data_IF_736509635061
#
_entry.id   IF_736509635061
#
_cell.length_a   1.000
_cell.length_b   1.000
_cell.length_c   1.000
_cell.angle_alpha   90.00
_cell.angle_beta   90.00
_cell.angle_gamma   90.00
#
_symmetry.space_group_name_H-M   'P 1'
#
loop_
_entity.id
_entity.type
_entity.pdbx_description
1 polymer ?
#
# COMPACT_ATOMS: atom_id res chain seq x y z
N UNK A 1 18.35 -11.38 -7.74
CA UNK A 1 17.55 -10.34 -7.63
C UNK A 1 17.44 -9.16 -7.74
N UNK A 2 18.99 -8.52 -7.11
CA UNK A 2 19.64 -7.33 -7.11
C UNK A 2 20.16 -6.85 -8.34
N UNK A 3 20.36 -7.07 -9.36
CA UNK A 3 20.64 -6.52 -10.82
C UNK A 3 19.19 -6.56 -10.99
N UNK A 4 18.00 -7.15 -11.44
CA UNK A 4 16.65 -6.84 -11.46
C UNK A 4 16.29 -5.29 -10.63
N UNK A 5 16.86 -5.66 -9.90
CA UNK A 5 16.12 -4.05 -8.73
C UNK A 5 17.08 -3.45 -9.42
N UNK A 6 18.09 -2.93 -9.32
CA UNK A 6 18.64 -2.03 -10.46
C UNK A 6 18.26 -1.56 -11.26
N UNK A 7 17.82 -2.29 -12.03
CA UNK A 7 17.56 -2.54 -14.16
C UNK A 7 16.26 -0.99 -13.82
N UNK A 8 15.15 -1.75 -12.56
CA UNK A 8 14.11 -1.40 -12.64
C UNK A 8 14.16 0.03 -12.12
N UNK A 9 14.86 0.04 -10.73
CA UNK A 9 15.04 1.75 -10.84
C UNK A 9 15.88 2.39 -11.21
N UNK A 10 16.82 2.37 -12.07
CA UNK A 10 17.54 2.88 -13.98
C UNK A 10 16.69 3.57 -14.46
N UNK A 11 15.85 2.87 -14.72
CA UNK A 11 14.76 3.07 -15.47
C UNK A 11 13.29 3.84 -14.99
N UNK A 12 13.27 4.20 -13.98
CA UNK A 12 12.12 4.57 -13.03
C UNK A 12 11.02 3.82 -12.84
N UNK A 13 10.90 2.64 -13.10
CA UNK A 13 10.45 2.03 -13.12
C UNK A 13 9.55 1.29 -12.09
N UNK A 14 10.13 1.61 -10.92
CA UNK A 14 9.29 1.70 -9.40
C UNK A 14 7.91 2.80 -9.26
N UNK A 15 8.14 3.54 -10.58
CA UNK A 15 6.84 4.79 -10.02
C UNK A 15 6.86 4.95 -11.55
N UNK A 16 6.69 4.53 -12.42
CA UNK A 16 6.38 4.48 -13.83
C UNK A 16 5.73 5.57 -14.46
N UNK A 17 4.52 5.83 -13.94
CA UNK A 17 3.67 6.49 -13.95
C UNK A 17 3.52 8.22 -13.62
N UNK A 18 4.67 8.37 -12.36
CA UNK A 18 4.81 9.53 -11.48
C UNK A 18 5.93 10.56 -11.90
N UNK A 19 5.59 11.90 -11.95
CA UNK A 19 6.39 13.26 -12.58
C UNK A 19 7.38 12.50 -12.77
N UNK A 20 8.49 12.92 -13.76
CA UNK A 20 9.86 12.94 -13.52
C UNK A 20 10.67 13.98 -12.31
N UNK A 21 9.95 14.87 -12.19
CA UNK A 21 10.28 15.98 -11.66
C UNK A 21 11.10 15.06 -10.28
N UNK A 22 10.17 14.27 -9.51
CA UNK A 22 9.92 13.46 -8.18
C UNK A 22 10.61 12.41 -8.40
N UNK A 23 11.33 12.15 -9.58
CA UNK A 23 12.23 10.59 -9.88
C UNK A 23 11.05 9.73 -10.36
N UNK A 24 9.95 9.83 -11.37
CA UNK A 24 8.94 9.31 -11.74
C UNK A 24 9.71 8.93 -13.28
N UNK A 25 8.89 7.81 -14.17
CA UNK A 25 8.86 7.48 -15.28
C UNK A 25 8.16 8.59 -16.00
N UNK A 26 7.29 9.28 -15.65
CA UNK A 26 6.78 10.15 -16.75
C UNK A 26 5.70 9.32 -17.67
N UNK A 27 5.42 8.22 -17.33
CA UNK A 27 4.92 7.19 -18.39
C UNK A 27 3.56 7.77 -18.83
N UNK A 28 2.51 7.80 -19.61
CA UNK A 28 1.35 8.17 -19.62
C UNK A 28 0.45 6.60 -19.10
N UNK A 29 -0.85 6.70 -19.25
CA UNK A 29 -1.34 5.31 -19.07
C UNK A 29 -1.25 4.65 -20.50
N UNK A 30 -1.02 5.22 -21.67
CA UNK A 30 -1.08 3.51 -22.55
C UNK A 30 0.64 3.45 -22.87
N UNK A 31 1.34 4.28 -22.30
CA UNK A 31 2.52 3.44 -22.35
C UNK A 31 3.00 2.87 -21.08
N UNK A 32 2.39 3.03 -19.86
CA UNK A 32 1.82 2.37 -18.52
C UNK A 32 1.56 0.72 -18.66
N UNK A 33 0.00 0.83 -19.55
CA UNK A 33 -0.31 -0.27 -19.61
C UNK A 33 0.43 -1.36 -20.80
N UNK A 34 1.43 -0.82 -21.57
CA UNK A 34 2.45 -1.37 -22.35
C UNK A 34 3.10 -2.09 -21.44
N UNK A 35 3.84 -1.10 -20.66
CA UNK A 35 4.61 -1.56 -19.65
C UNK A 35 4.41 -3.10 -18.79
N UNK A 36 3.34 -2.46 -18.03
CA UNK A 36 2.33 -3.94 -17.42
C UNK A 36 2.41 -5.01 -17.79
N UNK A 37 1.61 -4.92 -19.05
CA UNK A 37 0.99 -5.93 -20.52
C UNK A 37 2.57 -7.23 -20.61
N UNK A 38 3.80 -6.50 -20.50
CA UNK A 38 4.71 -6.55 -21.09
C UNK A 38 5.47 -7.35 -19.79
N UNK A 39 5.73 -6.60 -18.73
CA UNK A 39 6.08 -7.28 -17.58
C UNK A 39 5.29 -8.50 -17.05
N UNK A 40 4.24 -8.40 -17.24
CA UNK A 40 2.92 -9.68 -17.20
C UNK A 40 3.34 -10.93 -18.37
N UNK A 41 3.55 -10.49 -19.35
CA UNK A 41 3.65 -11.58 -20.47
C UNK A 41 5.28 -12.58 -20.10
N UNK A 42 6.16 -11.46 -19.67
CA UNK A 42 7.61 -12.16 -18.95
C UNK A 42 7.75 -12.91 -17.90
N UNK A 43 6.19 -12.32 -16.80
CA UNK A 43 6.67 -13.13 -15.89
C UNK A 43 7.27 -12.41 -15.05
N UNK A 44 7.67 -11.18 -15.38
CA UNK A 44 8.56 -10.49 -14.54
C UNK A 44 7.85 -9.99 -13.03
N UNK A 45 8.58 -10.26 -11.90
CA UNK A 45 8.38 -9.81 -10.28
C UNK A 45 8.14 -8.45 -10.56
N UNK A 46 7.22 -8.05 -9.52
CA UNK A 46 7.43 -6.38 -9.57
C UNK A 46 8.73 -6.46 -8.02
N UNK A 47 9.61 -5.46 -8.56
CA UNK A 47 10.76 -5.88 -7.80
C UNK A 47 11.14 -5.09 -5.97
N UNK A 48 9.61 -4.66 -5.91
CA UNK A 48 9.39 -4.24 -4.63
C UNK A 48 7.75 -3.86 -4.11
N UNK A 49 7.43 -4.09 -3.37
CA UNK A 49 5.89 -4.14 -2.19
C UNK A 49 6.62 -3.24 -1.72
N UNK A 50 6.35 -1.65 -1.72
CA UNK A 50 6.61 -0.41 -0.62
C UNK A 50 5.43 0.39 -0.46
N UNK A 51 4.44 0.11 1.11
CA UNK A 51 3.35 0.87 0.60
C UNK A 51 3.93 2.36 0.63
N UNK A 52 5.02 2.99 0.64
CA UNK A 52 5.67 4.53 0.06
C UNK A 52 4.88 4.87 -1.19
N UNK A 53 5.45 3.84 -2.23
CA UNK A 53 4.53 4.09 -3.62
C UNK A 53 3.54 3.71 -4.13
N UNK A 54 2.92 2.57 -3.06
CA UNK A 54 1.63 2.18 -3.48
C UNK A 54 0.72 2.67 -2.95
N UNK A 55 0.77 3.74 -1.98
CA UNK A 55 0.01 4.33 -0.79
C UNK A 55 0.20 5.65 -0.80
N UNK A 56 1.04 6.02 -0.29
CA UNK A 56 1.77 7.46 0.16
C UNK A 56 1.77 7.70 -0.98
N UNK A 57 2.49 7.38 -1.69
CA UNK A 57 2.87 8.66 -3.15
C UNK A 57 2.00 9.43 -3.94
N UNK A 58 1.36 8.40 -4.12
CA UNK A 58 -0.07 8.75 -4.91
C UNK A 58 -0.56 10.29 -3.93
N UNK A 59 -0.49 9.80 -2.81
CA UNK A 59 -1.38 10.81 -1.75
C UNK A 59 0.10 12.17 -1.49
N UNK A 60 0.69 12.21 -1.77
CA UNK A 60 1.74 12.94 -1.78
C UNK A 60 1.65 14.00 -2.50
N UNK A 61 1.61 12.93 -4.19
CA UNK A 61 1.42 14.10 -5.80
C UNK A 61 0.02 14.67 -5.30
N UNK A 62 -0.86 14.25 -4.36
CA UNK A 62 -2.22 14.82 -4.88
C UNK A 62 -2.51 16.24 -3.77
N UNK A 63 -2.05 15.69 -2.58
CA UNK A 63 -2.24 16.85 -1.30
C UNK A 63 -1.11 17.45 -0.23
N UNK A 64 0.35 16.71 -1.04
CA UNK A 64 1.46 17.46 -0.45
C UNK A 64 2.34 18.19 -0.76
N UNK A 65 2.44 19.11 -0.43
CA UNK A 65 3.36 20.76 -0.61
C UNK A 65 4.46 20.43 -1.93
N UNK A 66 4.93 21.45 -2.09
CA UNK A 66 6.06 21.22 -3.67
C UNK A 66 7.23 21.00 -2.42
N UNK A 67 7.78 21.29 -1.40
CA UNK A 67 8.75 20.73 -0.44
C UNK A 67 8.29 19.50 0.26
N UNK A 68 7.46 19.29 0.41
CA UNK A 68 7.22 17.44 0.90
C UNK A 68 7.38 16.76 -0.83
N UNK A 69 6.77 16.93 -1.55
CA UNK A 69 6.77 16.25 -2.98
C UNK A 69 8.36 15.90 -3.22
N UNK A 70 9.18 17.45 -2.91
CA UNK A 70 10.54 16.89 -3.55
C UNK A 70 11.30 15.96 -2.33
N UNK A 71 11.05 16.30 -1.17
CA UNK A 71 11.63 15.68 -0.22
C UNK A 71 11.43 14.64 0.21
N UNK A 72 9.96 13.77 -0.24
CA UNK A 72 9.84 12.39 0.00
C UNK A 72 10.14 11.51 -1.13
N UNK A 73 9.15 11.55 -2.11
CA UNK A 73 8.77 10.85 -3.80
C UNK A 73 10.16 10.47 -4.12
N UNK A 74 11.47 11.50 -4.06
CA UNK A 74 12.64 10.65 -5.13
C UNK A 74 13.24 10.00 -4.34
N UNK A 75 13.20 9.61 -3.27
CA UNK A 75 14.11 8.29 -2.28
C UNK A 75 13.14 7.25 -2.66
N UNK A 76 11.91 7.34 -2.37
CA UNK A 76 10.41 6.59 -2.60
C UNK A 76 11.55 5.92 -4.26
N UNK A 77 11.47 6.53 -4.79
CA UNK A 77 11.50 6.06 -6.07
C UNK A 77 12.74 5.64 -6.69
N UNK A 78 13.33 5.48 -5.73
CA UNK A 78 14.67 5.05 -5.75
C UNK A 78 15.15 3.78 -4.57
N UNK A 79 13.95 3.24 -4.01
CA UNK A 79 13.91 2.46 -3.17
C UNK A 79 14.76 2.53 -2.16
N UNK A 80 15.27 3.68 -1.20
CA UNK A 80 16.49 4.01 -0.31
C UNK A 80 15.17 4.08 1.03
N UNK A 81 14.11 4.27 0.73
CA UNK A 81 13.66 4.60 2.13
C UNK A 81 11.96 3.48 2.28
N UNK A 82 12.44 3.05 3.47
CA UNK A 82 11.39 2.16 3.41
C UNK A 82 10.17 2.90 4.44
N UNK A 83 8.55 2.60 4.44
CA UNK A 83 7.35 3.21 4.96
C UNK A 83 6.49 2.22 5.58
N UNK A 84 6.21 2.31 6.63
CA UNK A 84 5.18 1.74 7.33
C UNK A 84 3.65 2.50 7.59
N UNK A 85 2.31 2.04 7.66
CA UNK A 85 1.20 2.42 7.69
C UNK A 85 1.15 2.84 9.38
N UNK A 86 0.47 3.84 10.02
CA UNK A 86 0.08 3.60 11.35
C UNK A 86 -1.32 4.39 11.81
N UNK A 87 -2.35 3.40 11.45
CA UNK A 87 -3.68 3.65 11.10
C UNK A 87 -4.49 2.60 12.56
N UNK A 88 -4.44 1.81 12.63
CA UNK A 88 -4.91 0.92 13.64
C UNK A 88 -4.64 1.21 14.93
N UNK A 89 -5.24 1.28 16.30
CA UNK A 89 -5.04 1.37 17.65
C UNK A 89 -5.23 -0.48 18.16
N UNK A 90 -5.22 -0.40 19.37
CA UNK A 90 -5.71 -1.66 20.50
C UNK A 90 -7.16 -1.56 20.31
N UNK A 91 -7.86 -0.58 20.27
CA UNK A 91 -9.04 -0.28 20.52
C UNK A 91 -9.88 0.47 19.61
N UNK A 92 -9.64 0.27 18.66
CA UNK A 92 -9.92 1.16 16.90
C UNK A 92 -9.39 0.55 15.53
N UNK A 93 -10.03 -0.40 15.43
CA UNK A 93 -9.88 -0.85 14.08
C UNK A 93 -10.71 -1.10 12.88
N UNK A 94 -11.64 -1.56 12.68
CA UNK A 94 -13.33 -1.40 11.92
C UNK A 94 -13.71 -0.06 12.63
N UNK A 95 -13.71 0.88 13.09
CA UNK A 95 -13.95 2.35 13.66
C UNK A 95 -12.84 3.04 13.54
N UNK A 96 -11.89 2.78 12.55
CA UNK A 96 -10.72 3.90 12.68
C UNK A 96 -11.26 5.69 13.36
N UNK A 97 -12.30 5.91 12.99
CA UNK A 97 -12.16 6.94 13.06
C UNK A 97 -12.36 7.39 14.62
N UNK A 98 -12.61 6.78 15.67
CA UNK A 98 -12.45 6.53 16.84
C UNK A 98 -11.27 6.76 17.50
N UNK A 99 -10.15 6.75 16.88
CA UNK A 99 -8.46 6.80 16.67
C UNK A 99 -8.38 7.74 18.03
N UNK A 100 -7.33 7.78 19.13
CA UNK A 100 -7.00 8.11 20.10
C UNK A 100 -5.87 8.80 20.63
N UNK A 101 -4.53 8.10 19.18
CA UNK A 101 -3.14 8.82 19.13
C UNK A 101 -3.16 10.39 19.25
N UNK A 102 -2.99 10.99 20.07
CA UNK A 102 -2.59 12.58 20.03
C UNK A 102 -1.90 12.86 19.51
N UNK A 103 -2.69 13.88 18.77
CA UNK A 103 -1.17 15.40 18.43
C UNK A 103 -1.52 16.67 18.89
N UNK A 104 -0.63 17.78 19.72
CA UNK A 104 -1.05 18.39 20.29
C UNK A 104 0.18 19.39 19.48
N UNK A 105 -0.54 20.73 18.89
CA UNK A 105 0.05 21.35 18.55
C UNK A 105 1.33 22.13 19.76
N UNK A 106 2.37 22.44 19.29
CA UNK A 106 3.67 23.35 20.23
C UNK A 106 4.78 23.91 19.48
N UNK A 107 4.89 25.07 19.59
CA UNK A 107 5.38 25.76 18.39
C UNK A 107 5.56 24.92 16.96
N UNK A 108 6.87 24.87 16.19
CA UNK A 108 6.74 24.33 15.35
C UNK A 108 6.62 23.07 14.92
N UNK A 109 6.10 22.04 15.98
CA UNK A 109 6.23 21.09 16.12
C UNK A 109 4.74 20.24 16.78
N UNK A 110 4.08 18.83 16.28
CA UNK A 110 3.24 18.33 17.08
C UNK A 110 4.10 17.17 18.60
N UNK A 111 3.10 16.96 19.14
CA UNK A 111 3.99 16.70 20.62
C UNK A 111 2.55 14.87 20.06
N UNK A 112 3.49 14.00 19.65
CA UNK A 112 2.63 12.70 19.41
C UNK A 112 2.28 11.80 20.44
N UNK A 113 1.35 11.17 21.16
CA UNK A 113 1.52 10.47 22.48
C UNK A 113 0.30 9.48 22.01
N UNK A 114 0.57 8.41 22.16
CA UNK A 114 -0.32 7.14 21.94
C UNK A 114 0.01 5.35 21.59
N UNK A 115 -0.72 4.98 21.04
CA UNK A 115 -0.12 3.74 20.04
C UNK A 115 -0.78 3.10 18.94
N UNK A 116 0.04 2.29 18.29
CA UNK A 116 -0.30 1.85 17.07
C UNK A 116 -0.12 0.27 17.00
N UNK A 117 -1.19 -0.61 16.13
CA UNK A 117 -0.95 -1.86 16.19
C UNK A 117 -1.16 -2.29 14.50
N UNK A 118 -0.64 -3.75 14.60
CA UNK A 118 -1.37 -4.00 13.37
C UNK A 118 -0.02 -3.53 11.80
N UNK A 119 0.40 -2.78 12.54
CA UNK A 119 1.80 -2.02 11.69
C UNK A 119 2.57 -3.16 10.70
N UNK A 120 2.30 -3.40 9.97
CA UNK A 120 3.68 -4.28 8.82
C UNK A 120 4.64 -3.27 8.65
N UNK A 121 5.93 -4.02 8.82
CA UNK A 121 7.22 -3.67 9.14
C UNK A 121 7.81 -2.43 9.39
N UNK A 122 7.07 -2.48 10.59
CA UNK A 122 7.53 -1.10 11.17
C UNK A 122 8.65 -1.21 12.06
N UNK A 123 9.30 -2.11 12.47
CA UNK A 123 10.30 -2.25 12.76
C UNK A 123 11.79 -2.75 11.68
N UNK A 124 11.50 -2.46 10.44
CA UNK A 124 12.33 -2.26 9.54
C UNK A 124 12.15 -0.61 8.85
N UNK A 125 10.99 0.02 8.84
CA UNK A 125 10.37 0.96 8.22
C UNK A 125 11.46 2.44 8.89
N UNK A 126 11.75 3.42 8.13
CA UNK A 126 12.37 4.44 8.11
C UNK A 126 11.22 5.76 8.78
N UNK A 127 10.14 5.10 8.00
CA UNK A 127 9.05 6.49 7.88
C UNK A 127 7.86 5.75 8.57
N UNK A 128 6.95 6.56 9.51
CA UNK A 128 5.31 5.93 9.01
C UNK A 128 4.55 7.19 8.63
N UNK A 129 3.63 6.85 7.97
CA UNK A 129 2.33 7.92 7.81
C UNK A 129 1.38 7.40 8.47
N UNK A 130 1.05 8.26 9.84
CA UNK A 130 0.25 7.57 10.50
C UNK A 130 -1.03 9.03 10.99
N UNK A 131 -2.15 8.27 11.17
CA UNK A 131 -3.65 9.10 11.50
C UNK A 131 -3.52 9.61 12.73
N UNK A 132 -4.05 10.75 13.35
CA UNK A 132 -3.65 11.12 14.85
C UNK A 132 -4.64 12.57 14.79
N UNK A 133 -5.10 12.49 16.10
CA UNK A 133 -6.28 13.00 16.52
C UNK A 133 -5.65 14.22 17.21
N UNK A 134 -5.81 15.59 16.27
CA UNK A 134 -5.48 16.90 16.08
C UNK A 134 -6.23 17.74 16.81
N UNK A 135 -7.61 17.96 16.96
CA UNK A 135 -8.85 17.97 18.06
C UNK A 135 -9.45 16.84 18.39
N UNK A 136 -9.11 16.75 19.64
CA UNK A 136 -10.27 15.67 20.55
C UNK A 136 -11.65 16.03 20.88
N UNK A 137 -12.50 17.70 20.32
CA UNK A 137 -13.03 17.83 20.48
C UNK A 137 -14.10 18.22 19.36
N UNK A 138 -13.95 17.86 18.30
CA UNK A 138 -14.45 17.80 17.16
C UNK A 138 -15.11 16.82 17.06
N UNK A 139 -16.30 16.24 15.82
CA UNK A 139 -17.01 15.15 15.00
C UNK A 139 -15.53 14.25 15.03
N UNK A 140 -15.73 12.68 15.26
CA UNK A 140 -14.52 11.65 15.13
C UNK A 140 -14.05 11.71 13.77
N UNK A 141 -14.27 12.08 12.62
CA UNK A 141 -14.22 12.81 11.41
C UNK A 141 -13.29 13.75 10.84
N UNK A 142 -13.63 14.73 11.90
CA UNK A 142 -13.65 15.98 11.87
C UNK A 142 -12.07 16.33 12.66
N UNK A 143 -11.56 15.63 13.63
CA UNK A 143 -10.72 15.97 14.13
C UNK A 143 -9.18 15.46 13.97
N UNK A 144 -9.30 14.74 12.40
CA UNK A 144 -8.55 13.89 12.39
C UNK A 144 -6.91 14.34 11.50
N UNK A 145 -5.96 14.09 11.48
CA UNK A 145 -4.53 14.41 11.18
C UNK A 145 -4.01 13.06 10.46
N UNK A 146 -2.71 13.43 9.18
CA UNK A 146 -2.24 13.04 8.70
C UNK A 146 -0.87 13.28 8.84
N UNK A 147 0.46 12.58 9.57
CA UNK A 147 1.36 12.92 9.78
C UNK A 147 2.87 12.11 9.30
N UNK A 148 4.01 12.61 9.15
CA UNK A 148 4.81 11.72 8.28
C UNK A 148 5.45 11.62 9.90
N UNK A 149 5.98 10.59 10.44
CA UNK A 149 7.23 10.81 11.49
C UNK A 149 8.28 10.08 11.00
N UNK A 150 9.28 10.37 11.45
CA UNK A 150 10.34 9.45 11.56
C UNK A 150 10.54 8.41 12.28
N UNK A 151 10.52 7.34 11.87
CA UNK A 151 10.53 6.29 12.91
C UNK A 151 12.04 6.25 14.00
N UNK A 152 13.30 6.41 13.53
CA UNK A 152 13.94 7.18 14.88
C UNK A 152 13.56 8.38 15.69
N UNK A 153 12.56 8.88 15.48
CA UNK A 153 12.33 10.19 16.37
C UNK A 153 12.44 9.44 17.94
N UNK A 154 13.32 10.38 18.95
CA UNK A 154 13.29 10.08 20.26
C UNK A 154 11.67 9.45 20.69
N UNK A 155 11.12 9.14 21.54
CA UNK A 155 9.97 8.47 22.26
C UNK A 155 8.97 7.27 21.53
N UNK A 156 9.77 6.72 20.54
CA UNK A 156 9.25 5.87 19.45
C UNK A 156 9.83 5.13 19.86
N UNK A 157 8.77 3.53 20.34
CA UNK A 157 9.32 2.07 20.81
C UNK A 157 8.46 1.24 19.82
N UNK A 158 9.25 -0.12 19.10
CA UNK A 158 8.31 -0.32 18.09
C UNK A 158 8.79 -2.35 18.79
N UNK A 159 7.41 -2.97 18.73
CA UNK A 159 7.36 -3.92 19.60
C UNK A 159 6.85 -5.30 18.27
N UNK A 160 7.55 -5.91 18.20
CA UNK A 160 7.23 -7.41 17.25
C UNK A 160 5.73 -7.64 17.55
N UNK A 161 5.05 -8.29 17.08
CA UNK A 161 3.69 -9.18 17.53
C UNK A 161 4.33 -10.53 16.68
N UNK A 162 4.66 -11.28 18.18
CA UNK A 162 4.56 -12.72 17.44
C UNK A 162 3.43 -13.51 17.18
N UNK A 163 3.06 -14.25 15.81
CA UNK A 163 1.67 -14.71 15.63
C UNK A 163 2.47 -16.59 15.75
N UNK A 164 0.69 -17.06 15.78
CA UNK A 164 1.00 -18.36 16.05
C UNK A 164 2.06 -19.14 15.04
N UNK A 165 2.34 -18.74 13.86
CA UNK A 165 3.02 -19.27 12.65
C UNK A 165 4.63 -19.18 13.20
N UNK A 166 4.73 -18.31 13.99
CA UNK A 166 6.26 -18.15 15.05
C UNK A 166 6.69 -16.67 13.71
N UNK A 167 6.67 -16.31 12.90
CA UNK A 167 6.87 -15.07 12.48
C UNK A 167 6.27 -13.41 13.18
N UNK A 168 7.15 -12.73 12.82
CA UNK A 168 6.88 -11.38 12.93
C UNK A 168 6.74 -10.42 12.09
N UNK A 169 5.57 -10.53 11.11
CA UNK A 169 5.35 -9.01 10.05
C UNK A 169 4.85 -8.25 10.36
N UNK A 170 4.21 -7.96 11.75
CA UNK A 170 3.14 -6.90 12.59
C UNK A 170 4.10 -5.96 13.72
N UNK A 171 4.21 -4.62 13.57
CA UNK A 171 4.09 -3.95 15.08
C UNK A 171 3.36 -4.04 15.83
N UNK A 172 3.78 -3.46 16.87
CA UNK A 172 3.09 -2.49 17.87
C UNK A 172 3.87 -1.14 18.01
N UNK A 173 3.22 -0.10 17.94
CA UNK A 173 4.17 1.27 17.92
C UNK A 173 3.67 2.24 19.03
N UNK A 174 4.60 2.33 19.56
CA UNK A 174 4.47 3.23 21.08
C UNK A 174 4.88 5.07 20.35
N UNK A 175 4.15 5.54 20.88
CA UNK A 175 4.44 7.10 20.94
C UNK A 175 4.64 8.07 22.06
N UNK A 176 5.45 8.22 22.64
CA UNK A 176 5.93 9.12 24.22
C UNK A 176 6.13 10.48 23.71
N UNK A 177 5.39 11.59 23.65
CA UNK A 177 5.73 12.82 23.38
C UNK A 177 6.77 12.85 22.30
N UNK A 178 6.19 12.12 21.14
CA UNK A 178 6.94 12.39 19.80
C UNK A 178 7.18 13.61 19.68
N UNK A 179 8.24 14.34 19.33
CA UNK A 179 8.05 15.80 18.43
C UNK A 179 8.04 15.40 16.72
N UNK A 180 7.42 16.01 16.07
CA UNK A 180 6.96 15.79 14.95
C UNK A 180 7.03 17.12 14.11
N UNK A 181 7.80 17.38 12.92
CA UNK A 181 8.10 19.04 12.50
C UNK A 181 6.41 19.32 11.98
N UNK A 182 5.74 20.73 12.39
CA UNK A 182 4.22 21.15 11.28
C UNK A 182 4.30 21.14 9.71
N UNK A 183 6.12 20.74 9.47
CA UNK A 183 5.83 20.69 7.75
C UNK A 183 5.67 19.22 7.63
N UNK A 184 5.75 18.35 8.19
CA UNK A 184 5.15 16.66 8.19
C UNK A 184 3.57 16.41 8.16
N UNK A 185 2.88 17.80 8.50
CA UNK A 185 1.47 17.30 7.97
C UNK A 185 0.89 17.05 6.85
N UNK A 186 0.39 16.18 6.08
CA UNK A 186 -0.19 15.81 4.91
C UNK A 186 -1.75 16.42 4.96
N UNK A 187 -1.54 17.48 3.89
CA UNK A 187 -3.02 18.46 3.72
C UNK A 187 -3.00 18.83 5.05
N UNK A 188 -4.40 19.91 5.42
CA UNK A 188 -5.31 20.59 6.14
C UNK A 188 -4.97 19.60 7.18
N UNK A 189 -4.57 20.39 8.30
CA UNK A 189 -5.21 20.66 9.80
C UNK A 189 -6.32 19.96 9.65
N UNK A 190 -6.98 18.98 10.53
CA UNK A 190 -8.65 18.11 10.81
C UNK A 190 -8.81 17.71 9.36
N UNK A 191 -8.26 17.58 8.27
CA UNK A 191 -8.62 17.13 6.93
C UNK A 191 -8.19 15.65 6.64
N UNK A 192 -7.57 15.21 7.41
CA UNK A 192 -6.81 13.38 7.65
C UNK A 192 -7.90 12.64 7.44
N UNK A 193 -8.90 12.51 7.53
CA UNK A 193 -9.80 12.04 7.06
C UNK A 193 -10.18 11.79 5.66
N UNK A 194 -10.15 12.94 4.75
CA UNK A 194 -10.20 12.86 3.40
C UNK A 194 -9.31 12.26 2.81
N UNK A 195 -8.09 12.44 3.35
CA UNK A 195 -6.71 12.12 2.84
C UNK A 195 -6.40 10.63 2.93
N UNK A 196 -6.83 9.97 4.27
CA UNK A 196 -7.12 8.55 4.45
C UNK A 196 -7.68 7.69 3.74
N UNK A 197 -9.08 8.30 3.07
CA UNK A 197 -9.90 7.73 2.40
C UNK A 197 -9.60 7.49 1.12
N UNK A 198 -8.77 8.87 0.47
CA UNK A 198 -7.80 8.75 -0.49
C UNK A 198 -6.68 7.45 -0.94
N UNK A 199 -5.84 7.48 0.47
CA UNK A 199 -5.05 6.35 0.91
C UNK A 199 -5.36 5.19 0.49
N UNK A 200 -6.60 4.77 1.54
CA UNK A 200 -7.77 2.80 1.56
C UNK A 200 -8.07 3.08 -0.22
N UNK A 201 -8.09 4.05 -1.04
CA UNK A 201 -8.41 3.88 -2.44
C UNK A 201 -7.35 3.52 -3.20
N UNK A 202 -6.12 3.68 -2.95
CA UNK A 202 -4.83 3.44 -3.83
C UNK A 202 -4.42 2.13 -2.73
N UNK A 203 -5.10 1.69 -1.82
CA UNK A 203 -4.28 0.50 -1.21
C UNK A 203 -5.11 -0.63 -1.83
N UNK A 204 -6.50 -0.33 -1.68
CA UNK A 204 -7.37 -1.24 -2.94
C UNK A 204 -6.78 -1.57 -3.86
N UNK A 205 -6.92 -0.47 -5.13
CA UNK A 205 -6.48 -0.19 -6.32
C UNK A 205 -5.01 -1.26 -6.53
N UNK A 206 -3.99 -0.99 -5.59
CA UNK A 206 -2.51 -1.55 -5.75
C UNK A 206 -2.82 -3.50 -5.16
N UNK A 207 -3.53 -3.51 -4.13
CA UNK A 207 -3.88 -5.04 -3.80
C UNK A 207 -4.81 -5.47 -4.72
N UNK A 208 -5.64 -5.34 -5.57
CA UNK A 208 -6.33 -5.71 -6.58
C UNK A 208 -5.26 -6.11 -7.74
N UNK A 209 -4.40 -5.00 -7.89
CA UNK A 209 -2.93 -5.78 -9.24
C UNK A 209 -2.36 -6.43 -8.79
N UNK A 210 -1.75 -6.11 -7.37
CA UNK A 210 -0.68 -7.37 -6.65
C UNK A 210 -1.32 -8.76 -7.20
N UNK A 211 -2.82 -9.30 -6.39
CA UNK A 211 -3.46 -9.97 -6.67
C UNK A 211 -3.38 -10.59 -7.96
N UNK A 212 -3.06 -10.56 -9.40
CA UNK A 212 -2.80 -10.24 -10.32
C UNK A 212 -1.25 -10.50 -10.72
N UNK A 213 -0.61 -10.40 -10.13
CA UNK A 213 1.15 -10.14 -10.09
C UNK A 213 1.97 -11.29 -9.24
N UNK A 214 1.36 -11.50 -8.10
CA UNK A 214 1.87 -12.27 -7.21
C UNK A 214 0.96 -13.92 -6.95
N UNK A 215 -0.20 -13.61 -7.11
CA UNK A 215 -0.67 -15.27 -7.14
C UNK A 215 0.60 -15.90 -7.99
N UNK A 216 0.87 -17.16 -7.47
CA UNK A 216 2.02 -18.45 -8.37
C UNK A 216 0.80 -18.51 -9.52
N UNK A 217 1.18 -18.80 -10.63
CA UNK A 217 0.71 -18.51 -12.33
C UNK A 217 -0.67 -18.94 -11.83
N UNK A 218 -1.68 -17.89 -12.18
CA UNK A 218 -3.00 -18.44 -12.34
C UNK A 218 -3.05 -19.88 -12.95
N UNK A 219 -3.31 -21.11 -11.92
CA UNK A 219 -3.71 -22.18 -12.58
C UNK A 219 -4.32 -21.63 -13.72
N UNK A 220 -4.22 -21.87 -14.95
CA UNK A 220 -5.33 -22.32 -16.48
C UNK A 220 -5.94 -22.58 -15.74
N UNK A 221 -7.39 -22.94 -15.18
CA UNK A 221 -7.98 -23.96 -15.02
C UNK A 221 -8.31 -25.19 -15.85
N UNK A 222 -8.46 -24.39 -17.31
CA UNK A 222 -9.33 -25.26 -18.27
C UNK A 222 -7.79 -26.50 -18.58
N UNK A 223 -6.63 -25.55 -18.89
CA UNK A 223 -5.48 -26.72 -19.26
C UNK A 223 -5.30 -27.42 -17.80
N UNK A 224 -5.66 -27.10 -16.65
CA UNK A 224 -5.25 -27.67 -15.43
C UNK A 224 -6.50 -29.19 -15.29
N UNK A 225 -7.65 -29.00 -15.54
CA UNK A 225 -7.97 -30.31 -16.03
C UNK A 225 -7.90 -30.44 -17.09
N UNK A 226 -8.07 -30.11 -18.06
CA UNK A 226 -7.38 -31.00 -19.21
C UNK A 226 -6.13 -32.21 -18.48
N UNK A 227 -5.30 -31.55 -18.02
CA UNK A 227 -4.48 -32.03 -17.83
C UNK A 227 -4.88 -33.77 -16.64
N UNK A 228 -5.66 -33.25 -16.09
CA UNK A 228 -6.20 -33.79 -14.83
C UNK A 228 -7.13 -34.80 -15.14
N UNK A 229 -7.79 -34.86 -16.74
CA UNK A 229 -9.19 -35.53 -17.01
C UNK A 229 -8.14 -36.48 -18.10
N UNK A 230 -6.87 -35.99 -18.83
CA UNK A 230 -6.12 -36.98 -19.57
C UNK A 230 -5.53 -37.97 -18.80
N UNK A 231 -4.88 -37.67 -17.61
CA UNK A 231 -3.97 -38.65 -16.85
C UNK A 231 -5.42 -39.31 -15.60
N UNK A 232 -6.72 -39.33 -15.82
CA UNK A 232 -7.48 -40.50 -15.08
C UNK A 232 -7.96 -41.49 -15.48
N UNK A 233 -7.98 -42.27 -15.18
CA UNK A 233 -8.22 -44.22 -15.66
C UNK A 233 -9.85 -44.19 -16.04
N UNK A 234 -10.64 -43.11 -15.57
CA UNK A 234 -11.72 -42.77 -16.09
C UNK A 234 -12.14 -41.78 -16.63
N UNK A 235 -13.25 -42.19 -17.76
CA UNK A 235 -13.42 -41.24 -18.75
C UNK A 235 -14.25 -40.42 -18.30
N UNK A 236 -13.77 -38.82 -18.10
CA UNK A 236 -14.54 -38.15 -17.84
C UNK A 236 -15.61 -37.55 -17.08
N UNK A 237 -15.45 -37.53 -16.04
CA UNK A 237 -16.56 -37.14 -15.27
C UNK A 237 -17.30 -35.37 -15.79
N UNK A 238 -18.49 -36.00 -16.70
CA UNK A 238 -19.20 -34.73 -17.09
C UNK A 238 -19.86 -33.72 -16.67
N UNK A 239 -19.85 -33.80 -14.95
CA UNK A 239 -19.58 -32.81 -14.08
C UNK A 239 -18.86 -32.21 -13.49
N UNK A 240 -17.22 -32.79 -13.59
CA UNK A 240 -16.32 -31.73 -13.55
C UNK A 240 -16.04 -31.13 -14.84
N UNK A 241 -16.41 -31.41 -16.00
CA UNK A 241 -16.16 -30.52 -17.04
C UNK A 241 -17.14 -29.44 -17.25
N UNK A 242 -18.14 -29.27 -16.47
CA UNK A 242 -19.14 -28.84 -16.63
C UNK A 242 -18.86 -27.72 -15.33
N UNK A 243 -18.74 -27.97 -14.14
CA UNK A 243 -18.24 -26.94 -13.22
C UNK A 243 -17.26 -26.31 -13.60
N UNK A 244 -16.34 -27.45 -14.20
CA UNK A 244 -14.91 -26.35 -14.40
C UNK A 244 -15.24 -25.33 -16.13
N UNK A 245 -15.86 -25.57 -16.61
CA UNK A 245 -16.48 -24.52 -17.68
C UNK A 245 -17.00 -23.53 -17.18
N UNK A 246 -18.05 -23.71 -16.22
CA UNK A 246 -18.77 -22.63 -15.39
C UNK A 246 -18.42 -21.96 -14.86
N UNK A 247 -16.94 -22.06 -13.92
CA UNK A 247 -15.82 -21.08 -12.96
C UNK A 247 -14.57 -20.82 -14.18
N UNK A 248 -14.66 -21.45 -15.89
CA UNK A 248 -14.09 -20.64 -16.26
C UNK A 248 -15.22 -18.97 -17.36
N UNK A 249 -16.05 -19.71 -16.73
CA UNK A 249 -17.13 -18.62 -17.77
C UNK A 249 -17.24 -17.14 -16.64
N UNK A 250 -17.30 -17.51 -14.95
CA UNK A 250 -17.27 -16.58 -14.28
C UNK A 250 -16.13 -16.03 -14.17
N UNK A 251 -14.87 -16.69 -14.58
CA UNK A 251 -13.25 -15.97 -14.04
C UNK A 251 -13.41 -15.42 -15.81
N UNK A 252 -13.47 -15.17 -16.49
CA UNK A 252 -13.94 -14.36 -17.67
C UNK A 252 -14.74 -13.63 -17.60
N UNK A 253 -16.05 -13.98 -17.02
CA UNK A 253 -17.39 -12.55 -16.74
C UNK A 253 -16.48 -11.57 -15.80
N UNK A 254 -15.40 -12.14 -14.73
CA UNK A 254 -15.00 -11.36 -13.65
C UNK A 254 -14.01 -10.04 -14.48
N UNK A 255 -12.99 -10.70 -14.88
CA UNK A 255 -11.90 -9.81 -15.96
C UNK A 255 -12.52 -8.60 -16.59
N UNK A 256 -13.54 -9.14 -17.52
CA UNK A 256 -14.29 -8.15 -18.55
C UNK A 256 -14.96 -7.51 -17.57
N UNK A 257 -15.54 -7.52 -15.96
CA UNK A 257 -15.83 -6.45 -15.49
C UNK A 257 -14.69 -5.76 -14.69
N UNK A 258 -13.42 -6.04 -14.11
CA UNK A 258 -12.65 -5.51 -13.87
C UNK A 258 -12.18 -4.70 -14.75
N UNK A 259 -11.72 -4.87 -16.27
CA UNK A 259 -11.56 -3.85 -17.17
C UNK A 259 -12.41 -2.94 -17.92
N UNK A 260 -13.96 -3.09 -17.51
CA UNK A 260 -14.59 -2.19 -17.48
C UNK A 260 -14.34 -1.12 -16.42
N UNK A 261 -14.52 -1.31 -15.74
CA UNK A 261 -14.17 -0.60 -14.24
C UNK A 261 -12.87 0.33 -14.25
N UNK A 262 -11.93 -0.36 -15.15
CA UNK A 262 -10.87 0.76 -14.89
C UNK A 262 -10.39 1.41 -16.40
N UNK A 263 -12.04 1.57 -17.14
CA UNK A 263 -12.17 2.73 -18.10
C UNK A 263 -12.68 3.26 -17.41
N UNK A 264 -13.75 3.69 -16.72
CA UNK A 264 -14.25 4.41 -15.98
C UNK A 264 -13.48 5.46 -15.00
#
# INVERSE_FOLDING_TARGET
>A
QRVWFERMRDRKWFAPDWPAEYGGGGLDAARLRILEDELRRLRCRVPQVNLGIWMLGPVLLEFGTEAQKQQFLPPMTRGEVGWCQGFSEPNTGSDLASLGTSARAEGEHYVVSGAKIWTSGADKADWMYALVRTDPAAPKHEGISLLLVDMRSPGITVRPIELISGASRFCQVFFDGVRVPRGNLIGPVNGGWAVAKRLLQHERSAMSKMGDLNLPAQVDLVPAVKRFLAGAAAPGDAAIRQRAVACAMDQHAFHLTLDRMGQE
#
